data_IF_043784367302
#
_entry.id   IF_043784367302
#
_cell.length_a   1.000
_cell.length_b   1.000
_cell.length_c   1.000
_cell.angle_alpha   90.00
_cell.angle_beta   90.00
_cell.angle_gamma   90.00
#
_symmetry.space_group_name_H-M   'P 1'
#
loop_
_entity.id
_entity.type
_entity.pdbx_description
1 polymer ?
#
# COMPACT_ATOMS: atom_id res chain seq x y z
N UNK A 1 -22.10 11.63 0.76
CA UNK A 1 -20.67 11.51 1.63
C UNK A 1 -19.97 12.58 0.95
N UNK A 2 -18.94 12.97 2.11
CA UNK A 2 -18.45 14.31 1.83
C UNK A 2 -16.72 13.25 1.87
N UNK A 3 -15.68 13.81 1.31
CA UNK A 3 -14.48 13.71 1.34
C UNK A 3 -14.14 14.83 1.91
N UNK A 4 -13.19 14.79 3.12
CA UNK A 4 -12.53 15.39 4.08
C UNK A 4 -10.93 15.24 4.14
N UNK A 5 -9.83 15.89 3.72
CA UNK A 5 -8.79 15.30 3.83
C UNK A 5 -7.75 16.00 5.18
N UNK A 6 -6.55 14.96 5.90
CA UNK A 6 -5.76 15.01 6.87
C UNK A 6 -4.75 15.62 6.51
N UNK A 7 -3.79 16.54 6.88
CA UNK A 7 -2.76 17.13 6.34
C UNK A 7 -1.68 16.70 7.07
N UNK A 8 -0.52 16.36 6.41
CA UNK A 8 0.68 16.05 6.98
C UNK A 8 1.84 16.80 7.68
N UNK A 9 2.30 16.29 8.74
CA UNK A 9 3.73 17.13 9.37
C UNK A 9 4.50 16.07 9.25
N UNK A 10 5.86 16.72 8.23
CA UNK A 10 7.07 16.21 8.15
C UNK A 10 7.10 15.36 7.28
N UNK A 11 5.97 14.61 6.36
CA UNK A 11 5.64 13.56 6.02
C UNK A 11 4.54 12.67 6.13
N UNK A 12 4.27 12.32 7.54
CA UNK A 12 3.57 11.94 8.15
C UNK A 12 2.46 12.30 8.17
N UNK A 13 1.27 11.49 8.40
CA UNK A 13 0.17 11.90 8.53
C UNK A 13 -0.25 13.04 10.15
N UNK A 14 -1.15 13.52 10.52
CA UNK A 14 -0.69 14.64 11.47
C UNK A 14 -1.88 14.20 12.44
N UNK A 15 -1.97 13.31 13.61
CA UNK A 15 -2.66 13.41 14.84
C UNK A 15 -3.21 14.10 14.87
N UNK A 16 -2.97 15.60 15.04
CA UNK A 16 -3.35 16.89 15.75
C UNK A 16 -4.45 17.23 14.60
N UNK A 17 -3.96 16.92 13.05
CA UNK A 17 -4.70 17.29 12.59
C UNK A 17 -6.11 16.59 12.28
N UNK A 18 -5.59 14.93 12.27
CA UNK A 18 -6.78 13.99 12.38
C UNK A 18 -7.99 14.69 12.95
N UNK A 19 -7.52 14.77 14.66
CA UNK A 19 -8.39 14.95 15.77
C UNK A 19 -9.10 16.31 15.50
N UNK A 20 -9.07 17.57 14.75
CA UNK A 20 -9.39 18.89 14.88
C UNK A 20 -10.21 18.37 13.30
N UNK A 21 -9.98 17.58 12.62
CA UNK A 21 -11.01 16.81 11.55
C UNK A 21 -12.49 16.09 12.04
N UNK A 22 -12.36 15.53 13.32
CA UNK A 22 -12.91 14.75 13.90
C UNK A 22 -13.83 15.60 14.72
N UNK A 23 -13.76 16.87 15.18
CA UNK A 23 -14.49 17.80 15.64
C UNK A 23 -15.20 18.62 14.93
N UNK A 24 -15.21 18.44 13.88
CA UNK A 24 -16.19 19.51 12.44
C UNK A 24 -17.54 18.47 12.44
N UNK A 25 -17.25 17.59 12.52
CA UNK A 25 -18.70 16.45 11.64
C UNK A 25 -18.45 15.52 12.15
N UNK A 26 -20.24 14.57 11.62
CA UNK A 26 -19.88 13.44 12.01
C UNK A 26 -19.46 12.70 11.01
N UNK A 27 -18.62 11.83 11.33
CA UNK A 27 -17.19 11.11 10.96
C UNK A 27 -17.25 9.64 10.59
N UNK A 28 -18.23 9.04 9.60
CA UNK A 28 -18.19 7.54 9.20
C UNK A 28 -16.94 6.98 9.49
N UNK A 29 -15.76 7.41 8.93
CA UNK A 29 -14.78 6.52 9.38
C UNK A 29 -13.40 7.30 8.46
N UNK A 30 -11.81 6.80 9.17
CA UNK A 30 -10.66 7.71 8.71
C UNK A 30 -9.74 6.64 7.77
N UNK A 31 -9.50 7.16 6.98
CA UNK A 31 -8.96 6.03 5.89
C UNK A 31 -7.22 6.13 6.02
N UNK A 32 -6.18 5.50 6.44
CA UNK A 32 -5.28 5.45 6.53
C UNK A 32 -4.03 4.50 5.62
N UNK A 33 -3.26 4.97 5.10
CA UNK A 33 -1.85 4.48 4.40
C UNK A 33 -1.22 3.99 5.35
N UNK A 34 -0.77 2.80 5.87
CA UNK A 34 -0.05 2.35 6.42
C UNK A 34 1.95 2.96 5.54
N UNK A 35 1.89 3.25 4.71
CA UNK A 35 2.79 3.29 4.01
C UNK A 35 2.50 4.21 3.28
N UNK A 36 2.78 5.74 3.01
CA UNK A 36 2.06 6.98 2.35
C UNK A 36 2.81 6.90 0.79
N UNK A 37 1.73 8.36 -0.17
CA UNK A 37 2.44 8.82 -0.85
C UNK A 37 4.09 8.97 -1.19
N UNK A 38 4.19 9.17 0.35
CA UNK A 38 5.77 9.55 0.08
C UNK A 38 6.91 8.53 0.27
N UNK A 39 6.44 7.36 0.06
CA UNK A 39 7.02 6.09 0.50
C UNK A 39 7.28 5.64 2.05
N UNK A 40 6.37 6.78 2.86
CA UNK A 40 7.26 7.54 4.59
C UNK A 40 6.55 5.73 5.14
N UNK A 41 6.78 5.07 6.07
CA UNK A 41 6.20 4.29 7.47
C UNK A 41 5.79 5.28 8.25
N UNK A 42 4.09 4.38 8.23
CA UNK A 42 3.57 5.54 9.47
C UNK A 42 3.61 5.30 10.86
N UNK A 43 3.35 6.24 11.47
CA UNK A 43 3.30 5.86 12.78
C UNK A 43 1.83 6.27 13.69
N UNK A 44 1.23 5.30 13.77
CA UNK A 44 -0.10 5.46 14.00
C UNK A 44 -0.32 5.19 15.34
N UNK A 45 0.10 5.82 16.35
CA UNK A 45 0.02 5.76 17.99
C UNK A 45 -0.61 7.01 18.14
N UNK A 46 -2.14 6.35 18.66
CA UNK A 46 -3.07 7.25 19.33
C UNK A 46 -4.49 7.82 18.14
N UNK A 47 -4.16 6.98 17.22
CA UNK A 47 -5.13 7.55 16.27
C UNK A 47 -6.11 6.82 16.26
N UNK A 48 -6.40 5.22 16.35
CA UNK A 48 -7.32 4.27 16.62
C UNK A 48 -8.13 5.04 17.75
N UNK A 49 -7.23 5.14 19.05
CA UNK A 49 -8.65 5.91 19.89
C UNK A 49 -8.96 7.40 19.81
N UNK A 50 -8.32 7.84 18.83
CA UNK A 50 -8.91 9.45 18.62
C UNK A 50 -10.22 9.15 17.81
N UNK A 51 -10.17 8.04 16.77
CA UNK A 51 -11.06 8.25 16.04
C UNK A 51 -12.13 7.25 16.23
N UNK A 52 -11.97 6.11 17.27
CA UNK A 52 -12.83 5.47 18.07
C UNK A 52 -13.41 6.47 19.14
N UNK A 53 -13.00 7.18 19.72
CA UNK A 53 -13.63 8.44 20.54
C UNK A 53 -14.82 9.20 20.08
N UNK A 54 -14.67 9.12 18.55
CA UNK A 54 -15.58 10.14 17.65
C UNK A 54 -16.71 8.90 17.18
N UNK A 55 -16.81 7.46 18.03
CA UNK A 55 -17.40 6.67 17.15
C UNK A 55 -17.39 6.32 15.29
N UNK A 56 -16.15 6.60 14.74
CA UNK A 56 -15.78 6.35 13.26
C UNK A 56 -15.28 5.11 13.46
N UNK A 57 -15.34 4.51 11.92
CA UNK A 57 -14.23 3.65 11.50
C UNK A 57 -12.91 4.17 11.46
N UNK A 58 -11.40 3.23 12.05
CA UNK A 58 -10.33 3.18 11.57
C UNK A 58 -9.89 2.15 10.34
N UNK A 59 -9.59 2.78 9.38
CA UNK A 59 -9.50 1.83 8.16
C UNK A 59 -8.21 2.13 7.49
N UNK A 60 -7.26 1.20 7.38
CA UNK A 60 -5.96 1.19 6.61
C UNK A 60 -6.04 0.83 5.56
N UNK A 61 -5.30 1.27 4.76
CA UNK A 61 -4.96 1.18 3.21
C UNK A 61 -3.46 0.31 3.40
N UNK A 62 -2.96 -0.79 2.85
CA UNK A 62 -1.44 -1.41 3.29
C UNK A 62 -1.38 -2.17 1.72
N UNK A 63 -0.12 -2.39 2.08
CA UNK A 63 0.73 -3.30 1.06
C UNK A 63 1.29 -4.54 2.10
N UNK A 64 0.17 -5.53 1.17
CA UNK A 64 0.39 -6.69 1.79
C UNK A 64 2.07 -7.20 2.00
N UNK A 65 2.50 -6.81 1.23
CA UNK A 65 3.66 -7.36 1.17
C UNK A 65 5.01 -6.91 2.06
N UNK A 66 4.31 -5.91 3.16
CA UNK A 66 5.38 -4.89 3.63
C UNK A 66 4.55 -5.43 5.03
N UNK A 67 3.50 -6.33 4.86
CA UNK A 67 3.14 -6.70 6.77
C UNK A 67 3.92 -7.58 7.55
N UNK A 68 5.25 -7.89 7.32
CA UNK A 68 5.89 -8.87 8.05
C UNK A 68 6.96 -8.04 8.26
N UNK A 69 7.16 -6.56 7.95
CA UNK A 69 8.36 -5.57 8.44
C UNK A 69 7.92 -4.18 8.88
N UNK A 70 6.22 -4.16 8.79
CA UNK A 70 5.63 -2.90 9.13
C UNK A 70 4.62 -3.41 10.39
N UNK A 71 4.46 -2.90 11.06
CA UNK A 71 3.49 -3.02 12.08
C UNK A 71 1.65 -3.52 11.07
N UNK A 72 0.79 -4.67 11.51
CA UNK A 72 -0.20 -4.66 10.94
C UNK A 72 -1.15 -3.68 11.74
N UNK A 73 -1.86 -3.51 10.60
CA UNK A 73 -3.52 -2.92 10.97
C UNK A 73 -4.03 -3.42 12.31
N UNK A 74 -4.16 -4.76 12.67
CA UNK A 74 -4.94 -5.51 14.06
C UNK A 74 -3.71 -5.09 15.01
N UNK A 75 -2.73 -4.61 14.76
CA UNK A 75 -1.77 -4.28 15.70
C UNK A 75 -1.97 -2.29 16.20
N UNK A 76 -2.51 -1.74 15.25
CA UNK A 76 -2.70 -0.70 15.52
C UNK A 76 -4.48 -0.26 15.81
N UNK A 77 -4.80 -1.34 16.27
CA UNK A 77 -6.18 -1.53 16.79
C UNK A 77 -7.33 -0.99 15.95
N UNK A 78 -7.00 -1.06 14.34
CA UNK A 78 -7.91 -0.45 12.84
C UNK A 78 -8.92 -1.68 12.76
N UNK A 79 -10.06 -1.28 12.17
CA UNK A 79 -11.32 -2.14 12.54
C UNK A 79 -11.30 -3.02 10.92
N UNK A 80 -11.08 -1.98 9.48
CA UNK A 80 -10.43 -2.86 8.12
C UNK A 80 -9.36 -2.37 8.03
N UNK A 81 -9.29 -3.51 7.03
CA UNK A 81 -7.65 -3.12 6.35
C UNK A 81 -8.28 -3.71 4.88
N UNK A 82 -7.81 -2.80 3.94
CA UNK A 82 -8.43 -2.59 2.80
C UNK A 82 -6.34 -2.99 1.59
N UNK A 83 -6.55 -2.92 0.80
CA UNK A 83 -5.77 -2.84 0.07
C UNK A 83 -5.43 -3.81 -1.47
N UNK A 84 -3.84 -3.48 -2.36
CA UNK A 84 -3.79 -4.16 -3.33
C UNK A 84 -3.25 -5.51 -3.62
N UNK A 85 -3.04 -6.21 -3.96
CA UNK A 85 -2.36 -7.53 -4.11
C UNK A 85 -1.22 -7.82 -5.59
N UNK A 86 -0.90 -6.32 -6.11
CA UNK A 86 -0.22 -6.73 -7.25
C UNK A 86 1.09 -7.28 -6.66
N UNK A 87 1.50 -6.65 -5.05
CA UNK A 87 2.94 -6.91 -4.73
C UNK A 87 3.21 -8.09 -4.03
N UNK A 88 2.20 -9.42 -4.63
CA UNK A 88 2.59 -10.37 -3.98
C UNK A 88 2.61 -11.33 -5.13
N UNK A 89 3.11 -10.79 -6.08
CA UNK A 89 3.39 -11.43 -6.95
C UNK A 89 3.50 -10.97 -8.49
N UNK A 90 2.26 -10.13 -8.91
CA UNK A 90 2.24 -10.27 -9.94
C UNK A 90 2.16 -9.15 -10.76
N UNK A 91 2.85 -9.35 -12.27
CA UNK A 91 3.52 -8.30 -12.78
C UNK A 91 2.88 -7.40 -12.78
N UNK A 92 3.58 -5.90 -13.66
CA UNK A 92 2.79 -5.25 -13.98
C UNK A 92 2.36 -4.96 -14.94
N UNK A 93 0.93 -5.06 -14.93
CA UNK A 93 -0.03 -5.42 -16.44
C UNK A 93 -0.24 -3.62 -16.32
N UNK A 94 0.15 -2.72 -16.42
CA UNK A 94 -0.19 -1.43 -16.74
C UNK A 94 -2.23 -1.17 -16.66
N UNK A 95 -2.79 -1.49 -16.07
CA UNK A 95 -4.40 -1.42 -15.50
C UNK A 95 -4.87 -2.76 -15.16
N UNK A 96 -4.01 -3.83 -14.87
CA UNK A 96 -4.67 -5.12 -14.69
C UNK A 96 -4.29 -5.80 -15.57
N UNK A 97 -5.30 -6.96 -14.87
CA UNK A 97 -5.87 -6.96 -13.79
C UNK A 97 -4.98 -7.95 -12.59
N UNK A 98 -5.38 -6.94 -11.41
CA UNK A 98 -4.89 -6.95 -10.59
C UNK A 98 -6.12 -8.09 -8.90
N UNK A 99 -5.97 -7.89 -7.59
CA UNK A 99 -6.63 -8.34 -7.38
C UNK A 99 -6.43 -7.18 -5.69
N UNK A 100 -8.06 -7.06 -5.53
CA UNK A 100 -8.00 -5.83 -4.23
C UNK A 100 -8.39 -7.19 -2.97
N UNK A 101 -7.97 -6.95 -1.52
CA UNK A 101 -8.29 -7.76 -0.35
C UNK A 101 -8.94 -6.82 1.03
N UNK A 102 -9.79 -7.43 1.32
CA UNK A 102 -10.05 -6.40 2.37
C UNK A 102 -10.46 -7.35 3.32
N UNK A 103 -10.23 -6.91 4.65
CA UNK A 103 -9.94 -7.64 6.18
C UNK A 103 -10.87 -7.00 7.01
N UNK A 104 -11.63 -7.14 8.20
CA UNK A 104 -12.34 -6.79 9.20
C UNK A 104 -12.49 -7.10 10.47
N UNK A 105 -12.52 -6.34 11.70
CA UNK A 105 -12.97 -7.01 12.74
C UNK A 105 -14.16 -8.09 12.59
N UNK A 106 -14.50 -9.35 13.60
CA UNK A 106 -15.67 -10.00 13.45
C UNK A 106 -16.59 -9.55 13.47
N UNK A 107 -16.70 -7.91 14.25
CA UNK A 107 -18.19 -7.18 14.39
C UNK A 107 -18.57 -7.00 13.36
N UNK A 108 -18.20 -6.42 12.31
CA UNK A 108 -18.19 -6.42 10.64
C UNK A 108 -17.68 -7.03 9.86
N UNK A 109 -17.95 -8.26 9.71
CA UNK A 109 -17.66 -9.65 9.07
C UNK A 109 -18.98 -9.69 8.43
N UNK A 110 -20.65 -9.27 8.97
CA UNK A 110 -22.21 -9.51 8.34
C UNK A 110 -22.47 -7.85 7.77
N UNK A 111 -21.72 -7.10 7.50
CA UNK A 111 -21.76 -6.15 6.68
C UNK A 111 -20.75 -5.79 5.77
N UNK A 112 -19.10 -7.16 5.61
CA UNK A 112 -18.73 -7.59 4.59
C UNK A 112 -19.14 -7.65 3.35
N UNK A 113 -19.03 -6.74 2.09
CA UNK A 113 -19.03 -7.00 0.86
C UNK A 113 -18.91 -8.61 0.23
N UNK A 114 -19.26 -9.41 -0.92
CA UNK A 114 -18.73 -10.18 -1.24
C UNK A 114 -19.76 -11.63 -0.65
N UNK A 115 -18.66 -12.56 -1.21
CA UNK A 115 -18.99 -14.11 -0.75
C UNK A 115 -18.01 -14.59 0.06
N UNK A 116 -18.68 -15.25 1.68
CA UNK A 116 -17.60 -15.77 2.48
C UNK A 116 -17.40 -17.02 2.31
N UNK A 117 -16.49 -17.69 2.41
CA UNK A 117 -16.67 -18.99 2.36
C UNK A 117 -16.06 -19.49 3.81
N UNK A 118 -16.73 -20.64 4.70
CA UNK A 118 -16.85 -20.78 6.06
C UNK A 118 -16.18 -22.33 5.77
N UNK A 119 -15.21 -22.54 6.31
CA UNK A 119 -14.69 -24.24 6.61
C UNK A 119 -15.78 -24.83 8.21
N UNK A 120 -15.69 -26.18 7.48
CA UNK A 120 -16.89 -26.75 8.25
C UNK A 120 -16.16 -28.70 7.93
N UNK A 121 -17.08 -29.22 8.54
CA UNK A 121 -17.01 -30.79 8.26
C UNK A 121 -18.00 -31.56 7.60
N UNK A 122 -17.99 -32.46 6.75
CA UNK A 122 -18.85 -33.28 6.15
C UNK A 122 -19.63 -34.18 6.93
N UNK A 123 -20.71 -34.95 6.65
CA UNK A 123 -21.46 -35.91 7.45
C UNK A 123 -20.00 -36.92 8.07
N UNK A 124 -18.85 -37.29 6.98
CA UNK A 124 -17.94 -38.28 7.04
C UNK A 124 -16.64 -37.39 8.16
N UNK A 125 -17.08 -36.57 8.55
CA UNK A 125 -16.10 -35.76 9.24
C UNK A 125 -14.88 -34.78 8.69
N UNK A 126 -14.84 -35.43 7.11
CA UNK A 126 -13.62 -34.04 6.05
C UNK A 126 -13.96 -33.08 6.26
N UNK A 127 -12.53 -32.14 6.32
CA UNK A 127 -13.24 -30.81 6.07
C UNK A 127 -13.46 -30.49 4.82
N UNK A 128 -14.46 -29.85 4.82
CA UNK A 128 -15.04 -29.15 3.32
C UNK A 128 -15.14 -27.67 4.01
N UNK A 129 -15.70 -27.06 2.74
CA UNK A 129 -16.00 -25.75 2.68
C UNK A 129 -17.28 -24.81 2.00
N UNK A 130 -17.81 -24.39 3.02
CA UNK A 130 -19.37 -23.88 2.16
C UNK A 130 -19.75 -22.29 2.03
N UNK A 131 -20.46 -22.28 1.45
CA UNK A 131 -20.35 -21.05 1.39
C UNK A 131 -21.82 -20.12 2.53
N UNK A 132 -21.35 -19.06 3.21
CA UNK A 132 -21.89 -18.35 4.37
C UNK A 132 -21.92 -16.68 3.60
N UNK A 133 -23.27 -16.79 5.28
CA UNK A 133 -24.15 -14.73 4.89
C UNK A 133 -23.96 -14.50 3.88
N UNK A 134 -24.67 -15.49 2.19
CA UNK A 134 -25.22 -15.32 0.76
C UNK A 134 -26.36 -14.25 1.12
N UNK A 135 -27.18 -14.24 1.70
CA UNK A 135 -28.30 -13.43 1.75
C UNK A 135 -28.29 -11.64 1.56
N UNK A 136 -27.02 -11.21 1.63
CA UNK A 136 -26.88 -9.46 1.73
C UNK A 136 -26.49 -9.40 0.17
N UNK A 137 -26.44 -10.75 -0.81
CA UNK A 137 -25.72 -10.32 -2.15
C UNK A 137 -27.00 -9.87 -3.02
N UNK A 138 -26.42 -8.84 -4.04
CA UNK A 138 -27.38 -8.64 -5.20
C UNK A 138 -28.56 -9.26 -5.64
N UNK A 139 -27.89 -10.86 -5.79
CA UNK A 139 -29.04 -11.65 -6.79
C UNK A 139 -30.35 -12.34 -5.54
N UNK A 140 -29.91 -11.84 -4.05
CA UNK A 140 -30.88 -11.95 -3.41
C UNK A 140 -31.51 -10.73 -2.56
N UNK A 141 -30.90 -9.77 -2.23
CA UNK A 141 -31.66 -8.91 -1.87
C UNK A 141 -31.86 -7.48 -2.86
N UNK A 142 -31.57 -7.47 -4.21
CA UNK A 142 -31.63 -6.88 -5.57
C UNK A 142 -31.55 -5.38 -5.07
N UNK A 143 -31.87 -4.08 -4.83
CA UNK A 143 -31.63 -2.91 -4.54
C UNK A 143 -31.09 -2.75 -3.37
N UNK A 144 -31.61 -3.63 -2.14
CA UNK A 144 -31.04 -3.44 -0.56
C UNK A 144 -29.81 -4.43 -0.74
N UNK A 145 -29.01 -5.13 -1.37
CA UNK A 145 -27.77 -5.07 -1.51
C UNK A 145 -26.98 -4.34 -0.52
N UNK A 146 -26.04 -4.73 -0.19
CA UNK A 146 -25.07 -3.61 0.87
C UNK A 146 -23.74 -3.51 -0.30
N UNK A 147 -23.75 -4.33 -1.39
CA UNK A 147 -22.70 -4.05 -2.13
C UNK A 147 -23.19 -4.98 -3.80
N UNK A 148 -23.08 -4.38 -5.06
CA UNK A 148 -23.13 -4.57 -6.30
C UNK A 148 -22.00 -5.77 -7.08
N UNK A 149 -21.30 -6.25 -6.28
CA UNK A 149 -19.96 -7.16 -6.45
C UNK A 149 -20.69 -8.22 -7.27
N UNK A 150 -20.63 -8.39 -8.21
CA UNK A 150 -21.07 -9.90 -9.08
C UNK A 150 -19.64 -10.92 -9.32
N UNK A 151 -18.79 -10.24 -9.66
CA UNK A 151 -17.59 -11.20 -10.03
C UNK A 151 -16.40 -10.51 -9.07
N UNK A 152 -15.13 -11.51 -9.17
CA UNK A 152 -13.95 -11.16 -8.57
C UNK A 152 -13.01 -11.59 -9.08
N UNK A 153 -11.60 -11.40 -8.83
CA UNK A 153 -10.62 -11.82 -9.36
C UNK A 153 -9.65 -12.85 -9.03
N UNK A 154 -10.75 -14.24 -9.10
CA UNK A 154 -10.37 -15.12 -8.65
C UNK A 154 -8.85 -16.15 -9.17
N UNK A 155 -8.30 -15.64 -10.19
CA UNK A 155 -7.46 -16.14 -11.33
C UNK A 155 -6.49 -15.50 -10.62
N UNK A 156 -6.46 -14.19 -10.01
CA UNK A 156 -5.48 -13.33 -9.31
C UNK A 156 -5.18 -13.48 -7.89
N UNK A 157 -6.37 -14.24 -7.62
CA UNK A 157 -6.09 -14.36 -5.88
C UNK A 157 -5.18 -15.99 -6.13
N UNK A 158 -6.01 -16.80 -6.76
CA UNK A 158 -4.68 -17.92 -6.69
C UNK A 158 -3.51 -18.07 -7.31
N UNK A 159 -2.94 -17.41 -8.11
CA UNK A 159 -2.09 -16.66 -8.64
C UNK A 159 -1.01 -15.82 -7.30
N UNK A 160 -1.36 -15.02 -6.51
CA UNK A 160 -1.19 -14.76 -4.90
C UNK A 160 -0.80 -15.73 -3.93
N UNK A 161 -2.00 -16.85 -4.21
CA UNK A 161 -1.82 -17.89 -3.39
C UNK A 161 -0.18 -18.66 -3.79
N UNK A 162 -0.62 -19.50 -4.86
CA UNK A 162 0.77 -19.88 -5.65
C UNK A 162 2.13 -19.47 -5.15
N UNK A 163 1.63 -17.56 -5.16
CA UNK A 163 3.27 -17.21 -5.15
C UNK A 163 3.49 -16.86 -3.73
N UNK A 164 2.54 -16.70 -2.49
CA UNK A 164 2.84 -16.73 -1.11
C UNK A 164 2.99 -18.09 -0.42
N UNK A 165 2.63 -19.35 -1.19
CA UNK A 165 3.00 -20.70 -0.94
C UNK A 165 4.18 -21.01 -1.30
N UNK A 166 4.86 -20.50 -2.00
CA UNK A 166 6.12 -20.91 -2.72
C UNK A 166 7.26 -20.20 -1.99
N UNK A 167 6.93 -18.74 -1.55
CA UNK A 167 7.83 -17.47 -1.12
C UNK A 167 7.66 -17.92 0.64
N UNK A 168 6.56 -19.22 1.02
CA UNK A 168 6.52 -18.86 2.31
C UNK A 168 7.26 -17.14 3.18
N UNK A 169 6.98 -17.29 4.30
CA UNK A 169 7.34 -16.50 5.45
C UNK A 169 8.69 -15.95 5.26
N UNK A 170 9.87 -16.60 5.03
CA UNK A 170 11.44 -16.45 5.13
C UNK A 170 11.34 -15.31 3.32
N UNK A 171 10.31 -16.23 2.18
CA UNK A 171 10.95 -15.62 1.00
C UNK A 171 9.90 -13.92 1.13
N UNK A 172 9.35 -13.86 1.93
CA UNK A 172 8.69 -12.31 2.22
C UNK A 172 9.68 -11.66 2.65
N UNK A 173 10.20 -12.14 3.65
CA UNK A 173 10.93 -11.30 4.56
C UNK A 173 12.60 -10.82 3.66
N UNK A 174 12.80 -11.51 3.04
CA UNK A 174 13.82 -11.58 1.94
C UNK A 174 13.54 -10.11 0.89
N UNK A 175 12.48 -10.70 0.16
CA UNK A 175 11.94 -9.94 -0.81
C UNK A 175 11.97 -8.11 0.11
N UNK A 176 11.47 -8.03 1.12
CA UNK A 176 11.58 -6.62 1.78
C UNK A 176 12.82 -6.33 2.18
N UNK A 177 13.94 -7.31 2.32
CA UNK A 177 15.30 -6.76 3.07
C UNK A 177 15.85 -6.68 1.53
N UNK A 178 15.57 -7.28 0.59
CA UNK A 178 16.36 -6.96 -0.83
C UNK A 178 16.09 -5.68 -0.91
N UNK A 179 14.21 -5.54 -1.37
CA UNK A 179 13.69 -4.47 -1.78
C UNK A 179 13.99 -2.98 -0.88
N UNK A 180 14.32 -3.22 0.33
CA UNK A 180 14.54 -1.94 1.52
C UNK A 180 16.41 -1.52 1.23
N UNK A 181 16.87 -2.31 0.66
CA UNK A 181 18.61 -2.60 0.66
C UNK A 181 18.90 -1.60 -0.33
N UNK A 182 17.95 -2.40 -1.67
CA UNK A 182 18.07 -1.45 -3.12
C UNK A 182 17.47 0.02 -2.73
N UNK A 183 16.80 0.01 -2.49
CA UNK A 183 15.65 1.56 -2.18
C UNK A 183 16.95 2.40 -1.45
N UNK A 184 17.34 2.12 -0.41
CA UNK A 184 18.30 2.96 0.70
C UNK A 184 19.68 3.23 -0.12
N UNK A 185 20.37 1.90 -0.96
CA UNK A 185 21.22 2.73 -1.78
C UNK A 185 20.83 3.09 -2.70
N UNK A 186 20.04 3.33 -3.72
CA UNK A 186 19.50 4.30 -4.86
C UNK A 186 19.46 5.64 -4.39
N UNK A 187 18.78 5.22 -2.95
CA UNK A 187 18.44 6.96 -2.11
C UNK A 187 20.36 7.57 -1.83
N UNK A 188 21.15 7.39 -1.52
CA UNK A 188 22.63 7.58 -0.98
C UNK A 188 22.74 7.70 -2.43
N UNK A 189 22.73 7.10 -2.65
CA UNK A 189 23.48 7.05 -4.85
C UNK A 189 22.95 8.53 -5.01
N UNK A 190 21.53 8.79 -5.48
CA UNK A 190 21.30 9.78 -5.76
C UNK A 190 21.69 10.90 -5.03
N UNK A 191 21.74 11.54 -3.81
CA UNK A 191 21.93 12.36 -3.26
C UNK A 191 23.26 12.78 -3.44
N UNK A 192 24.35 11.21 -3.52
CA UNK A 192 25.74 11.76 -3.96
C UNK A 192 25.98 12.28 -5.03
N UNK A 193 24.99 12.21 -6.00
CA UNK A 193 25.24 12.74 -7.59
C UNK A 193 25.49 14.47 -7.62
N UNK A 194 24.91 15.13 -6.78
CA UNK A 194 24.20 16.14 -6.23
C UNK A 194 23.16 17.23 -7.13
N UNK A 195 22.45 16.02 -7.68
CA UNK A 195 21.21 16.32 -8.42
C UNK A 195 19.94 16.67 -8.13
N UNK A 196 20.33 16.14 -6.49
CA UNK A 196 18.63 16.31 -5.34
C UNK A 196 19.47 17.35 -4.16
N UNK A 197 18.30 18.03 -3.44
CA UNK A 197 18.57 18.21 -2.42
C UNK A 197 18.56 17.61 -1.00
N UNK A 198 19.55 17.90 -0.08
CA UNK A 198 19.44 16.61 0.78
C UNK A 198 17.87 16.26 1.74
N UNK A 199 17.80 15.28 2.00
CA UNK A 199 16.34 14.87 3.03
C UNK A 199 15.47 15.54 3.11
N UNK A 200 14.15 15.28 2.46
CA UNK A 200 13.26 16.09 2.43
C UNK A 200 12.22 15.91 3.48
N UNK A 201 12.50 14.83 4.07
CA UNK A 201 11.97 13.68 5.25
C UNK A 201 12.39 12.75 6.12
N UNK A 202 12.97 13.25 7.14
CA UNK A 202 14.16 12.41 7.89
C UNK A 202 13.07 11.48 8.88
N UNK A 203 12.60 10.39 8.21
CA UNK A 203 11.31 9.36 8.13
C UNK A 203 11.92 7.87 7.30
N UNK A 204 11.07 6.78 8.41
CA UNK A 204 12.00 5.74 7.59
C UNK A 204 10.92 5.66 6.31
N UNK A 205 11.42 4.68 5.49
CA UNK A 205 10.94 4.54 4.23
C UNK A 205 11.30 2.53 4.07
N UNK A 206 10.59 2.24 2.97
CA UNK A 206 10.53 0.56 2.67
C UNK A 206 11.48 0.62 1.46
N UNK A 207 10.70 0.79 0.37
CA UNK A 207 10.97 0.51 -1.15
C UNK A 207 10.86 1.89 -2.08
N UNK A 208 9.86 2.43 -1.17
CA UNK A 208 9.48 3.52 -2.15
C UNK A 208 10.07 4.97 -1.27
N UNK A 209 10.66 6.14 -2.21
CA UNK A 209 10.92 7.18 -1.07
C UNK A 209 11.24 8.21 -2.04
N UNK A 210 10.87 9.61 -1.58
CA UNK A 210 10.57 11.18 -2.72
C UNK A 210 12.13 11.68 -1.79
N UNK A 211 12.66 11.95 -3.73
CA UNK A 211 13.94 13.07 -2.89
C UNK A 211 12.94 15.03 -3.89
N UNK A 212 13.63 15.80 -3.46
CA UNK A 212 13.24 17.07 -4.10
C UNK A 212 14.32 17.31 -5.11
N UNK A 213 14.20 17.56 -6.36
CA UNK A 213 15.07 17.60 -7.51
C UNK A 213 15.45 18.94 -7.23
N UNK A 214 16.80 18.95 -7.77
CA UNK A 214 17.21 20.76 -8.35
C UNK A 214 17.25 20.96 -9.37
N UNK A 215 16.69 19.61 -10.65
CA UNK A 215 16.46 19.78 -12.14
C UNK A 215 14.96 19.89 -12.06
N UNK A 216 14.26 20.02 -13.21
CA UNK A 216 12.73 19.94 -13.39
C UNK A 216 12.62 18.37 -13.69
N UNK A 217 11.19 18.01 -12.83
CA UNK A 217 11.40 16.51 -12.85
C UNK A 217 10.74 16.00 -14.33
N UNK A 218 10.37 16.49 -15.54
CA UNK A 218 9.76 16.59 -16.60
C UNK A 218 11.70 15.66 -16.92
N UNK A 219 12.76 16.74 -16.83
CA UNK A 219 13.76 16.22 -17.70
C UNK A 219 14.74 14.99 -17.21
N UNK A 220 14.59 14.68 -15.83
CA UNK A 220 14.65 13.93 -15.08
C UNK A 220 14.01 12.78 -15.17
N UNK A 221 12.76 12.79 -16.32
CA UNK A 221 12.08 11.77 -16.13
C UNK A 221 12.90 11.33 -17.79
N UNK A 222 12.87 12.25 -18.78
CA UNK A 222 12.87 12.05 -20.38
C UNK A 222 14.31 11.34 -20.11
N UNK A 223 15.32 11.85 -19.39
CA UNK A 223 16.66 11.11 -19.59
C UNK A 223 16.49 9.91 -19.17
N UNK A 224 15.90 9.45 -17.92
CA UNK A 224 15.76 7.83 -17.25
C UNK A 224 15.00 7.09 -18.77
N UNK A 225 14.02 7.71 -19.20
CA UNK A 225 13.25 7.12 -20.09
C UNK A 225 14.41 6.73 -21.71
N UNK A 226 14.93 7.43 -22.05
CA UNK A 226 16.06 7.56 -22.87
C UNK A 226 16.94 6.11 -22.67
N UNK A 227 17.56 6.48 -21.46
CA UNK A 227 18.68 5.09 -20.22
C UNK A 227 17.40 3.73 -20.17
N UNK A 228 16.38 4.02 -20.74
CA UNK A 228 15.86 2.90 -20.63
C UNK A 228 14.48 2.16 -19.04
N UNK A 229 14.80 3.00 -18.45
CA UNK A 229 14.37 3.56 -16.95
C UNK A 229 12.88 3.87 -16.67
N UNK A 230 12.17 3.74 -16.34
CA UNK A 230 10.63 4.52 -15.71
C UNK A 230 10.78 4.51 -14.06
N UNK A 231 11.40 5.89 -13.83
CA UNK A 231 11.30 6.40 -12.44
C UNK A 231 11.20 8.06 -12.32
N UNK A 232 11.66 8.73 -11.02
CA UNK A 232 11.36 10.43 -11.03
C UNK A 232 9.98 10.64 -11.26
N UNK A 233 8.97 9.59 -10.94
CA UNK A 233 7.62 10.09 -10.80
C UNK A 233 7.15 11.29 -10.22
N UNK A 234 6.83 12.74 -10.62
CA UNK A 234 6.60 13.96 -9.91
C UNK A 234 5.60 13.51 -8.46
N UNK A 235 5.48 13.56 -7.62
CA UNK A 235 4.43 13.33 -6.56
C UNK A 235 4.15 14.86 -5.99
N UNK A 236 4.19 16.08 -6.08
CA UNK A 236 4.69 16.81 -5.19
C UNK A 236 5.50 18.39 -6.45
N UNK A 237 5.23 19.51 -6.68
CA UNK A 237 6.17 20.15 -6.96
C UNK A 237 7.71 20.11 -6.91
N UNK A 238 8.41 19.44 -8.01
CA UNK A 238 10.00 19.66 -7.36
C UNK A 238 10.04 18.28 -6.53
N UNK A 239 8.98 17.10 -6.07
CA UNK A 239 9.35 16.00 -5.20
C UNK A 239 9.26 14.95 -6.05
N UNK A 240 10.35 14.14 -6.29
CA UNK A 240 10.02 13.20 -7.31
C UNK A 240 10.30 11.68 -6.84
N UNK A 241 9.48 10.69 -7.27
CA UNK A 241 9.66 9.45 -6.48
C UNK A 241 10.49 8.36 -7.30
N UNK A 242 10.58 7.68 -6.31
CA UNK A 242 11.74 5.97 -6.98
C UNK A 242 11.12 5.20 -6.27
N UNK A 243 11.19 3.79 -6.30
CA UNK A 243 10.78 2.54 -6.14
C UNK A 243 11.93 2.08 -6.63
N UNK A 244 12.12 0.66 -5.54
CA UNK A 244 13.13 -0.05 -6.31
C UNK A 244 12.33 -1.48 -5.04
N UNK A 245 12.71 -2.57 -6.02
CA UNK A 245 12.25 -3.98 -5.63
C UNK A 245 13.17 -4.99 -5.32
N UNK A 246 13.23 -5.80 -4.98
CA UNK A 246 14.08 -7.24 -4.98
C UNK A 246 14.59 -7.65 -6.26
N UNK A 247 13.69 -7.08 -7.41
CA UNK A 247 14.23 -7.48 -8.89
C UNK A 247 15.06 -6.71 -9.05
N UNK A 248 15.71 -5.59 -8.88
CA UNK A 248 16.77 -4.61 -9.37
C UNK A 248 17.79 -4.62 -8.49
N UNK A 249 19.00 -5.28 -9.39
CA UNK A 249 19.97 -5.51 -9.12
C UNK A 249 21.17 -4.35 -8.43
N UNK A 250 22.28 -4.31 -7.71
CA UNK A 250 23.69 -3.27 -7.94
C UNK A 250 23.62 -2.61 -8.31
N UNK A 251 24.25 -3.63 -9.92
CA UNK A 251 24.25 -3.09 -11.35
C UNK A 251 23.14 -2.18 -12.01
N UNK A 252 22.33 -2.51 -11.84
CA UNK A 252 20.99 -1.87 -13.29
C UNK A 252 20.64 -0.31 -12.14
N UNK A 253 21.04 -0.59 -10.22
CA UNK A 253 20.99 1.01 -9.68
C UNK A 253 21.91 1.70 -9.99
N UNK A 254 22.78 1.21 -10.34
CA UNK A 254 24.34 2.37 -10.76
C UNK A 254 23.91 2.84 -11.97
N UNK A 255 23.66 1.74 -13.00
CA UNK A 255 22.99 2.03 -14.33
C UNK A 255 22.59 3.61 -14.19
N UNK A 256 21.46 3.61 -13.70
CA UNK A 256 20.38 4.40 -13.64
C UNK A 256 21.20 6.30 -12.87
N UNK A 257 21.93 5.71 -11.91
CA UNK A 257 22.53 6.90 -11.38
C UNK A 257 23.67 7.23 -12.37
N UNK A 258 24.06 6.68 -13.64
CA UNK A 258 25.50 6.62 -14.10
C UNK A 258 24.57 7.88 -15.19
N UNK A 259 23.41 7.36 -16.23
CA UNK A 259 22.77 7.86 -17.18
C UNK A 259 21.95 9.34 -16.59
N UNK A 260 21.80 9.91 -15.31
CA UNK A 260 21.77 11.48 -15.64
C UNK A 260 22.78 11.75 -14.70
N UNK A 261 23.65 11.25 -14.28
CA UNK A 261 25.35 12.22 -14.50
C UNK A 261 25.96 12.53 -15.58
N UNK A 262 25.62 11.75 -16.79
CA UNK A 262 26.02 11.70 -17.88
C UNK A 262 25.54 12.46 -18.79
N UNK A 263 24.28 12.69 -18.39
CA UNK A 263 23.52 13.91 -19.18
C UNK A 263 23.30 15.45 -18.68
N UNK A 264 24.69 15.71 -18.04
CA UNK A 264 24.90 17.12 -17.75
C UNK A 264 23.32 18.03 -17.64
N UNK A 265 22.64 17.68 -16.27
CA UNK A 265 21.67 18.28 -16.01
C UNK A 265 22.08 19.54 -14.93
#
# INVERSE_FOLDING_TARGET
MELGYISHCGGQTSLNALKAELEKDDVAGVLLPSVNRFGIVEDFSGFAEAIHGHKALAVAYCDPSALDVVRTPGEWDFDIAVGDGQTLGIPLCFGGPYVGFMACRKDYVRKMPGRIVGQTLDHDGRRCFVLTLQAREQHIRREKATSNICSNQSLMALYVTIYLSLMGPEGMKEVNRLSSAGAHYLHDRLLESGLFEEEVFDKPFLKEFVLRSKVPAARLQQVLLDAGFFAALETEEGLVSFCVTEKHGKEEIDALVNSLKEAEL
#
